data_IF_364553526725
#
_entry.id   IF_364553526725
#
_cell.length_a   1.000
_cell.length_b   1.000
_cell.length_c   1.000
_cell.angle_alpha   90.00
_cell.angle_beta   90.00
_cell.angle_gamma   90.00
#
_symmetry.space_group_name_H-M   'P 1'
#
loop_
_entity.id
_entity.type
_entity.pdbx_description
1 polymer ?
#
# COMPACT_ATOMS: atom_id res chain seq x y z
N UNK A 1 -4.30 3.08 23.20
CA UNK A 1 -4.84 4.38 22.28
C UNK A 1 -4.58 3.24 20.37
N UNK A 2 -5.90 3.29 19.99
CA UNK A 2 -6.05 2.48 19.08
C UNK A 2 -5.41 3.02 18.20
N UNK A 3 -4.18 2.37 17.35
CA UNK A 3 -4.26 3.37 16.05
C UNK A 3 -4.80 2.44 14.98
N UNK A 4 -5.46 3.11 14.33
CA UNK A 4 -6.33 3.01 13.23
C UNK A 4 -6.07 4.26 12.26
N UNK A 5 -5.54 3.09 11.03
CA UNK A 5 -5.41 3.58 9.50
C UNK A 5 -6.75 4.18 8.94
N UNK A 6 -7.33 5.53 8.84
CA UNK A 6 -8.27 5.63 7.53
C UNK A 6 -7.63 6.02 6.61
N UNK A 7 -8.28 5.57 5.37
CA UNK A 7 -8.19 5.74 4.29
C UNK A 7 -8.00 6.97 3.69
N UNK A 8 -7.40 7.55 2.97
CA UNK A 8 -7.60 9.14 2.70
C UNK A 8 -8.92 9.02 1.51
N UNK A 9 -9.41 7.96 0.86
CA UNK A 9 -10.00 8.05 -0.14
C UNK A 9 -11.48 7.25 0.52
N UNK A 10 -12.04 6.98 1.15
CA UNK A 10 -12.95 6.10 1.57
C UNK A 10 -12.99 6.43 3.45
N UNK A 11 -14.30 5.69 3.70
CA UNK A 11 -14.83 5.34 5.20
C UNK A 11 -14.06 4.05 5.92
N UNK A 12 -13.33 4.03 5.33
CA UNK A 12 -12.89 2.68 6.00
C UNK A 12 -11.50 2.89 6.70
N UNK A 13 -11.43 2.11 7.66
CA UNK A 13 -10.77 2.16 8.96
C UNK A 13 -10.05 0.39 8.84
N UNK A 14 -8.65 0.93 8.82
CA UNK A 14 -8.07 -0.60 9.02
C UNK A 14 -6.84 -0.23 10.00
N UNK A 15 -7.21 -1.24 11.04
CA UNK A 15 -6.59 -1.61 11.91
C UNK A 15 -4.67 -1.73 12.01
N UNK A 16 -3.75 -0.87 12.85
CA UNK A 16 -2.41 -1.31 12.28
C UNK A 16 -1.39 -2.07 12.42
N UNK A 17 -2.34 -2.89 13.91
CA UNK A 17 -2.31 -4.22 13.84
C UNK A 17 -2.74 -5.51 12.43
N UNK A 18 -3.28 -4.75 11.68
CA UNK A 18 -4.06 -5.85 10.49
C UNK A 18 -2.60 -5.61 9.28
N UNK A 19 -1.80 -5.21 9.92
CA UNK A 19 -0.15 -5.57 8.49
C UNK A 19 -0.19 -4.00 7.87
N UNK A 20 0.65 -3.46 7.47
CA UNK A 20 0.61 -2.25 6.72
C UNK A 20 0.37 -3.09 4.88
N UNK A 21 0.53 -4.03 4.79
CA UNK A 21 0.36 -4.78 3.36
C UNK A 21 -1.28 -4.82 2.76
N UNK A 22 -2.27 -4.53 4.24
CA UNK A 22 -3.96 -4.40 4.27
C UNK A 22 -4.27 -3.02 3.64
N UNK A 23 -3.10 -1.93 4.01
CA UNK A 23 -3.77 -0.44 3.25
C UNK A 23 -2.99 -0.82 1.97
N UNK A 24 -1.82 -0.86 1.53
CA UNK A 24 -1.60 -0.82 -0.24
C UNK A 24 -2.57 -1.83 -0.53
N UNK A 25 -3.52 -3.37 -0.10
CA UNK A 25 -3.79 -3.75 -0.80
C UNK A 25 -5.13 -3.45 -0.95
N UNK A 26 -5.98 -2.82 0.01
CA UNK A 26 -7.19 -1.75 0.04
C UNK A 26 -6.83 -0.94 -1.08
N UNK A 27 -6.62 0.03 -1.28
CA UNK A 27 -5.82 1.16 -2.43
C UNK A 27 -5.53 0.22 -3.91
N UNK A 28 -4.89 -0.26 -4.21
CA UNK A 28 -4.99 -1.17 -5.41
C UNK A 28 -6.29 -1.55 -5.76
N UNK A 29 -6.52 -2.45 -4.90
CA UNK A 29 -8.33 -3.45 -4.91
C UNK A 29 -9.13 -2.11 -5.69
N UNK A 30 -9.24 -0.94 -4.49
CA UNK A 30 -10.63 -0.34 -4.62
C UNK A 30 -10.32 1.28 -5.16
N UNK A 31 -9.03 1.46 -5.50
CA UNK A 31 -8.93 3.21 -5.52
C UNK A 31 -8.11 3.17 -6.68
N UNK A 32 -7.78 2.38 -7.14
CA UNK A 32 -6.60 2.17 -8.77
C UNK A 32 -7.15 3.07 -9.74
N UNK A 33 -8.49 3.06 -9.72
CA UNK A 33 -9.25 3.70 -11.33
C UNK A 33 -9.68 4.90 -10.64
N UNK A 34 -9.73 5.54 -9.37
CA UNK A 34 -10.40 6.31 -9.24
C UNK A 34 -10.16 7.98 -9.93
N UNK A 35 -11.00 8.38 -10.43
CA UNK A 35 -10.47 9.58 -10.97
C UNK A 35 -9.77 11.18 -10.34
N UNK A 36 -10.52 11.27 -9.13
CA UNK A 36 -9.88 11.68 -8.02
C UNK A 36 -9.21 11.31 -6.88
N UNK A 37 -7.62 10.67 -7.42
CA UNK A 37 -7.28 9.82 -6.56
C UNK A 37 -6.14 11.00 -5.66
N UNK A 38 -6.35 10.56 -4.50
CA UNK A 38 -5.22 11.43 -3.20
C UNK A 38 -5.23 10.59 -1.83
N UNK A 39 -4.52 9.49 -2.00
CA UNK A 39 -3.78 9.36 -1.20
C UNK A 39 -2.59 9.49 -0.04
N UNK A 40 -2.91 9.59 1.12
CA UNK A 40 -1.47 9.31 2.16
C UNK A 40 -1.33 8.40 2.44
N UNK A 41 0.17 8.23 2.03
CA UNK A 41 0.76 7.07 2.74
C UNK A 41 0.53 7.05 4.42
N UNK A 42 0.15 5.97 4.96
CA UNK A 42 -0.09 5.80 6.39
C UNK A 42 0.93 4.60 7.03
N UNK A 43 1.71 3.88 6.21
CA UNK A 43 3.11 2.96 6.55
C UNK A 43 2.90 4.25 8.18
N UNK A 44 4.05 3.50 9.16
CA UNK A 44 4.25 3.59 10.20
C UNK A 44 5.95 4.81 9.81
N UNK A 45 5.70 5.74 10.33
CA UNK A 45 6.64 7.31 9.69
C UNK A 45 6.88 7.34 8.54
N UNK A 46 5.59 7.14 8.01
CA UNK A 46 5.37 7.81 6.47
C UNK A 46 4.62 8.20 6.55
N UNK A 47 4.12 9.56 5.80
CA UNK A 47 2.75 10.53 5.55
C UNK A 47 2.99 11.29 4.31
N UNK A 48 3.60 10.69 3.23
CA UNK A 48 3.48 11.36 2.11
C UNK A 48 2.63 11.27 0.88
N UNK A 49 2.02 12.11 0.03
CA UNK A 49 1.06 12.60 -0.28
C UNK A 49 1.20 11.99 -1.55
N UNK A 50 0.14 11.48 -2.24
CA UNK A 50 -0.34 11.12 -4.04
C UNK A 50 -1.09 11.29 -4.47
N UNK A 51 -1.13 11.82 -5.48
CA UNK A 51 -2.13 12.36 -6.46
C UNK A 51 -2.60 11.51 -7.72
N UNK A 52 -1.77 10.35 -7.36
CA UNK A 52 -1.66 9.28 -8.56
C UNK A 52 -1.22 8.03 -7.93
N UNK A 53 -2.60 6.45 -8.67
CA UNK A 53 -1.98 5.29 -7.81
C UNK A 53 -0.54 4.74 -8.32
N UNK A 54 -0.09 4.88 -9.53
CA UNK A 54 1.45 4.66 -9.90
C UNK A 54 2.54 5.41 -9.16
N UNK A 55 2.19 6.70 -8.76
CA UNK A 55 3.52 7.28 -8.12
C UNK A 55 3.46 6.55 -6.65
N UNK A 56 2.22 6.14 -5.83
CA UNK A 56 1.53 5.55 -4.27
C UNK A 56 2.52 4.04 -4.54
N UNK A 57 2.15 3.58 -5.99
CA UNK A 57 2.53 1.79 -6.08
C UNK A 57 4.18 2.36 -5.95
N UNK A 58 4.48 3.26 -6.82
CA UNK A 58 6.19 3.13 -6.92
C UNK A 58 7.00 3.03 -5.57
N UNK A 59 6.27 4.35 -5.02
CA UNK A 59 6.69 5.03 -3.47
C UNK A 59 6.59 3.49 -2.36
N UNK A 60 5.56 2.98 -2.39
CA UNK A 60 5.54 1.65 -1.61
C UNK A 60 6.32 0.55 -1.91
N UNK A 61 6.77 0.28 -3.04
CA UNK A 61 7.25 -0.89 -3.23
C UNK A 61 9.07 -0.52 -3.16
N UNK A 62 9.19 0.62 -2.92
CA UNK A 62 10.61 1.26 -2.88
C UNK A 62 10.97 1.83 -1.48
N UNK A 63 10.06 1.90 -0.53
CA UNK A 63 10.08 2.40 1.12
C UNK A 63 9.62 1.26 2.07
N UNK A 64 8.17 0.69 1.37
CA UNK A 64 7.77 -0.43 2.20
C UNK A 64 7.78 -1.77 2.15
N UNK A 65 7.81 -1.71 0.83
CA UNK A 65 7.46 -2.81 0.25
C UNK A 65 8.64 -3.94 0.13
N UNK A 66 9.50 -4.15 1.34
CA UNK A 66 10.51 -5.23 2.00
C UNK A 66 9.65 -6.43 1.75
N UNK A 67 10.38 -7.33 1.05
CA UNK A 67 9.57 -8.84 0.92
C UNK A 67 8.36 -8.89 -0.08
N UNK A 68 7.89 -8.52 -1.09
CA UNK A 68 7.84 -9.35 -2.03
C UNK A 68 9.31 -9.82 -3.12
N UNK A 69 10.06 -11.33 -2.10
CA UNK A 69 10.57 -12.13 -2.87
C UNK A 69 10.19 -12.47 -4.16
N UNK A 70 10.96 -11.74 -5.48
CA UNK A 70 10.62 -12.39 -6.42
C UNK A 70 11.44 -14.06 -6.32
N UNK A 71 10.25 -14.55 -6.23
CA UNK A 71 10.36 -16.22 -6.69
C UNK A 71 10.48 -15.90 -7.92
N UNK A 72 11.77 -15.69 -8.81
CA UNK A 72 11.69 -16.15 -9.77
C UNK A 72 11.70 -17.67 -9.52
N UNK A 73 10.92 -18.38 -10.40
CA UNK A 73 11.27 -19.61 -10.15
C UNK A 73 12.79 -20.60 -10.30
N UNK A 74 13.61 -20.75 -9.64
CA UNK A 74 14.84 -20.99 -10.35
C UNK A 74 14.62 -22.90 -10.58
N UNK A 75 14.53 -22.91 -11.97
CA UNK A 75 14.15 -24.39 -12.77
C UNK A 75 15.76 -24.85 -12.65
N UNK A 76 16.11 -25.25 -11.23
CA UNK A 76 16.96 -26.29 -11.83
C UNK A 76 16.76 -27.25 -12.07
N UNK A 77 17.26 -27.64 -13.70
CA UNK A 77 16.81 -28.65 -14.61
C UNK A 77 17.85 -30.37 -13.69
N UNK A 78 17.59 -31.07 -13.49
CA UNK A 78 18.92 -32.55 -13.20
C UNK A 78 18.57 -32.91 -14.72
#
# INVERSE_FOLDING_TARGET
MSNDMKCSMCTLVIAVSDHPTSFYAHVKLYHKTARNFHIICKHPGCQNHYHNFISFKRHWNKKHGSTVTQITPNIVNE
#
